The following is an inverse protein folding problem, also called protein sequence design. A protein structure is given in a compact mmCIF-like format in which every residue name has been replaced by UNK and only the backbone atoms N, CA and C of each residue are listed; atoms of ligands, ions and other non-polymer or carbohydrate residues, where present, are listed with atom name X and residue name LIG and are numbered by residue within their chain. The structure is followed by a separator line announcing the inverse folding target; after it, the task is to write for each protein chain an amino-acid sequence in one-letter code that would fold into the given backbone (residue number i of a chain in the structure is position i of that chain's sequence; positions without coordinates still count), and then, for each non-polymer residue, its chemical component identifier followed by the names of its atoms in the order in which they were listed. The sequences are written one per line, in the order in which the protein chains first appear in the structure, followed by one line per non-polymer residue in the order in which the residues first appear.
data_IF_317814731486
#
_entry.id   IF_317814731486
#
_cell.length_a   1.000
_cell.length_b   1.000
_cell.length_c   1.000
_cell.angle_alpha   90.00
_cell.angle_beta   90.00
_cell.angle_gamma   90.00
#
_symmetry.space_group_name_H-M   'P 1'
#
loop_
_entity.id
_entity.type
_entity.pdbx_description
1 polymer ?
#
# COMPACT_ATOMS: atom_id res chain seq x y z
N UNK A 1 -3.22 -4.23 4.28
CA UNK A 1 -4.55 -3.97 5.46
C UNK A 1 -3.95 -3.01 7.27
N UNK A 2 -3.69 -4.21 7.51
CA UNK A 2 -3.39 -4.12 9.30
C UNK A 2 -2.40 -3.24 9.63
N UNK A 3 -1.11 -3.00 8.87
CA UNK A 3 -0.18 -1.99 9.14
C UNK A 3 -1.08 -0.62 8.79
N UNK A 4 -1.07 -0.12 7.34
CA UNK A 4 -2.19 1.24 7.45
C UNK A 4 -3.08 1.50 8.44
N UNK A 5 -3.55 0.55 9.35
CA UNK A 5 -4.77 0.81 9.99
C UNK A 5 -4.05 0.88 11.59
N UNK A 6 -3.18 0.54 11.86
CA UNK A 6 -2.70 0.64 12.69
C UNK A 6 -1.22 0.57 13.35
N UNK A 7 -0.69 1.74 12.50
CA UNK A 7 0.76 1.67 12.61
C UNK A 7 0.97 3.00 13.52
N UNK A 8 -0.27 3.67 13.60
CA UNK A 8 -0.26 4.92 14.80
C UNK A 8 -0.05 4.33 16.50
N UNK A 9 -0.84 3.36 16.15
CA UNK A 9 -0.47 2.34 17.64
C UNK A 9 0.70 2.33 17.99
N UNK A 10 1.82 1.92 17.39
CA UNK A 10 3.43 1.58 17.38
C UNK A 10 3.65 3.10 18.71
N UNK A 11 4.89 2.06 19.60
CA UNK A 11 4.72 3.18 20.90
C UNK A 11 5.94 4.88 19.89
N UNK A 12 6.63 3.83 18.82
CA UNK A 12 8.04 4.95 18.34
C UNK A 12 7.02 6.35 17.81
N UNK A 13 5.52 5.85 17.81
CA UNK A 13 5.13 6.92 16.53
C UNK A 13 3.93 7.41 17.88
N UNK A 14 4.36 7.36 18.65
CA UNK A 14 2.95 8.04 20.07
C UNK A 14 2.78 9.67 19.78
N UNK A 15 1.57 10.36 19.42
CA UNK A 15 1.09 11.17 19.24
C UNK A 15 1.20 11.84 17.69
N UNK A 16 1.78 11.19 16.67
CA UNK A 16 1.54 10.85 15.02
C UNK A 16 0.16 10.85 15.07
N UNK A 17 -0.66 11.12 13.65
CA UNK A 17 -1.69 11.35 13.60
C UNK A 17 -1.90 10.24 12.43
N UNK A 18 -2.85 9.33 12.71
CA UNK A 18 -3.34 7.98 11.88
C UNK A 18 -3.23 8.62 10.95
N UNK A 19 -2.57 7.21 9.69
CA UNK A 19 -2.82 7.66 8.36
C UNK A 19 -4.55 7.13 7.67
N UNK A 20 -4.86 7.05 8.40
CA UNK A 20 -6.25 6.74 8.36
C UNK A 20 -7.21 7.32 9.30
N UNK A 21 -8.07 8.01 8.59
CA UNK A 21 -9.12 8.97 9.24
C UNK A 21 -10.16 7.67 10.12
N UNK A 22 -10.82 8.99 11.02
CA UNK A 22 -11.76 7.55 11.52
C UNK A 22 -13.26 6.76 10.71
N UNK A 23 -13.46 8.19 9.90
CA UNK A 23 -14.38 7.81 9.72
C UNK A 23 -14.34 6.75 7.99
N UNK A 24 -12.95 6.42 7.85
CA UNK A 24 -12.31 5.72 6.86
C UNK A 24 -12.09 4.59 7.41
N UNK A 25 -12.06 4.12 8.49
CA UNK A 25 -11.28 3.57 9.69
C UNK A 25 -12.80 2.25 10.13
N UNK A 26 -13.63 3.13 10.57
CA UNK A 26 -15.16 3.09 10.48
C UNK A 26 -15.49 1.56 9.57
N UNK A 27 -15.65 2.47 8.11
CA UNK A 27 -15.63 1.57 7.20
C UNK A 27 -15.20 0.47 6.78
N UNK A 28 -13.58 0.35 7.05
CA UNK A 28 -12.60 -0.89 6.90
C UNK A 28 -12.75 -1.75 8.21
N UNK A 29 -13.35 -1.28 9.04
CA UNK A 29 -14.04 -2.27 10.12
C UNK A 29 -14.99 -2.60 9.67
N UNK A 30 -16.23 -2.00 9.32
CA UNK A 30 -17.47 -2.70 8.39
C UNK A 30 -17.00 -3.58 7.30
N UNK A 31 -16.18 -3.56 6.45
CA UNK A 31 -16.01 -4.20 5.72
C UNK A 31 -15.19 -5.47 6.10
N UNK A 32 -16.00 -6.54 5.79
CA UNK A 32 -16.38 -7.91 6.52
C UNK A 32 -15.38 -9.36 5.59
N UNK A 33 -15.19 -8.87 4.53
CA UNK A 33 -14.88 -9.59 3.19
C UNK A 33 -13.90 -8.91 2.17
N UNK A 34 -12.60 -9.24 1.80
CA UNK A 34 -11.92 -8.45 0.54
C UNK A 34 -11.72 -9.47 -0.51
N UNK A 35 -12.41 -9.40 -1.72
CA UNK A 35 -12.33 -9.96 -2.71
C UNK A 35 -11.19 -9.35 -3.48
N UNK A 36 -11.31 -10.18 -4.89
CA UNK A 36 -10.38 -9.99 -5.75
C UNK A 36 -10.35 -8.92 -5.93
N UNK A 37 -11.14 -7.94 -6.25
CA UNK A 37 -11.39 -6.86 -6.98
C UNK A 37 -11.21 -5.49 -5.58
N UNK A 38 -10.79 -5.93 -4.83
CA UNK A 38 -10.74 -4.85 -3.45
C UNK A 38 -9.33 -4.54 -3.35
N UNK A 39 -8.86 -3.51 -3.49
CA UNK A 39 -7.68 -3.12 -3.24
C UNK A 39 -7.27 -1.37 -2.82
N UNK A 40 -6.04 -1.10 -2.50
CA UNK A 40 -5.51 0.07 -1.86
C UNK A 40 -4.94 0.75 -3.07
N UNK A 41 -5.37 2.25 -3.35
CA UNK A 41 -4.40 2.49 -4.70
C UNK A 41 -3.96 4.06 -3.46
N UNK A 42 -2.41 3.94 -3.72
CA UNK A 42 -1.72 5.01 -3.44
C UNK A 42 -1.00 5.75 -4.64
N UNK A 43 -1.45 6.97 -4.85
CA UNK A 43 -1.01 7.66 -5.84
C UNK A 43 -0.35 9.05 -5.01
N UNK A 44 1.12 9.16 -5.97
CA UNK A 44 1.96 10.06 -5.31
C UNK A 44 2.10 11.20 -6.33
N UNK A 45 1.97 12.31 -5.94
CA UNK A 45 2.14 13.56 -6.36
C UNK A 45 3.73 14.22 -5.91
N UNK A 46 3.95 14.43 -7.42
CA UNK A 46 5.69 14.99 -7.04
C UNK A 46 5.41 16.66 -7.55
N UNK A 47 6.02 17.74 -6.51
CA UNK A 47 6.36 18.90 -6.94
C UNK A 47 7.44 19.22 -7.48
N UNK A 48 7.74 19.62 -8.51
CA UNK A 48 9.31 19.54 -9.23
C UNK A 48 9.83 21.30 -8.75
N UNK A 49 8.79 22.05 -8.05
CA UNK A 49 9.46 23.32 -7.57
C UNK A 49 10.07 23.45 -6.72
N UNK A 50 10.22 22.12 -6.02
CA UNK A 50 10.77 22.31 -4.75
C UNK A 50 12.45 21.34 -4.99
N UNK A 51 13.00 21.53 -4.04
CA UNK A 51 14.40 20.43 -3.94
C UNK A 51 13.88 19.19 -4.17
N UNK A 52 15.09 17.53 -4.17
CA UNK A 52 15.08 16.52 -4.05
C UNK A 52 14.77 16.17 -2.70
N UNK A 53 15.26 17.30 -1.42
CA UNK A 53 15.05 16.17 -0.34
C UNK A 53 14.06 16.95 0.26
N UNK A 54 13.10 18.03 0.00
CA UNK A 54 12.30 19.05 0.64
C UNK A 54 11.04 17.49 0.94
N UNK A 55 10.89 17.41 2.12
CA UNK A 55 10.18 16.46 2.95
C UNK A 55 8.98 16.85 2.17
N UNK A 56 8.35 17.74 1.65
CA UNK A 56 6.43 18.28 0.94
C UNK A 56 7.32 17.81 -0.51
N UNK A 57 7.83 17.63 -1.54
CA UNK A 57 8.14 17.67 -2.39
C UNK A 57 7.20 16.30 -3.31
N UNK A 58 7.07 15.44 -2.11
CA UNK A 58 6.17 14.50 -2.49
C UNK A 58 4.45 14.14 -1.62
N UNK A 59 3.55 14.50 -2.33
CA UNK A 59 2.31 14.27 -1.73
C UNK A 59 1.71 13.32 -2.16
N UNK A 60 0.90 12.15 -1.16
CA UNK A 60 0.67 10.45 -1.39
C UNK A 60 -1.38 11.21 -0.67
N UNK A 61 -1.76 10.24 -1.82
CA UNK A 61 -3.83 10.11 -1.32
C UNK A 61 -3.42 8.49 -0.95
N UNK A 62 -4.58 8.35 -0.70
CA UNK A 62 -4.79 7.04 -0.36
C UNK A 62 -6.19 6.90 -0.52
N UNK A 63 -6.63 6.14 -1.14
CA UNK A 63 -7.96 5.38 -1.75
C UNK A 63 -7.93 3.89 -1.40
N UNK A 64 -9.04 3.55 -1.23
CA UNK A 64 -9.85 2.02 -0.98
C UNK A 64 -11.19 1.68 -1.54
N UNK A 65 -10.84 1.12 -1.93
CA UNK A 65 -12.24 0.08 -2.78
C UNK A 65 -12.67 -1.41 -2.52
N UNK A 66 -13.55 -1.46 -1.84
CA UNK A 66 -14.34 -2.59 -1.11
C UNK A 66 -14.36 -3.99 -2.30
N UNK A 67 -14.38 -3.94 -3.49
CA UNK A 67 -14.48 -4.44 -4.40
C UNK A 67 -15.94 -4.47 -5.01
N UNK A 68 -16.52 -5.64 -4.68
CA UNK A 68 -17.82 -5.90 -5.07
C UNK A 68 -19.45 -5.48 -4.05
N UNK A 69 -20.14 -4.67 -4.20
CA UNK A 69 -20.90 -3.56 -3.37
C UNK A 69 -22.06 -5.22 -2.77
N UNK A 70 -22.02 -5.70 -3.31
CA UNK A 70 -22.37 -7.15 -2.18
C UNK A 70 -21.32 -8.24 -2.11
N UNK A 71 -21.78 -8.24 -0.24
CA UNK A 71 -21.00 -9.32 0.23
C UNK A 71 -22.01 -10.93 0.27
N UNK A 72 -21.87 -11.30 -0.05
CA UNK A 72 -22.70 -13.06 0.07
C UNK A 72 -22.79 -13.28 1.20
N UNK A 73 -22.43 -12.37 2.71
CA UNK A 73 -22.73 -13.05 4.09
C UNK A 73 -23.56 -11.88 4.20
N UNK A 74 -23.92 -10.87 3.87
CA UNK A 74 -24.73 -9.72 4.25
C UNK A 74 -26.51 -10.35 3.93
N UNK A 75 -26.87 -11.19 5.14
CA UNK A 75 -28.10 -11.57 4.84
C UNK A 75 -29.25 -10.66 4.75
N UNK A 76 -29.38 -9.53 3.48
CA UNK A 76 -30.30 -9.09 2.63
C UNK A 76 -31.57 -9.63 1.79
N UNK A 77 -32.54 -10.66 2.66
CA UNK A 77 -32.67 -11.73 1.87
C UNK A 77 -33.91 -10.95 0.92
N UNK A 78 -33.82 -9.64 0.78
CA UNK A 78 -34.72 -8.88 0.28
C UNK A 78 -34.27 -8.17 -1.23
N UNK A 79 -32.95 -7.88 -1.37
CA UNK A 79 -32.69 -7.52 -2.90
C UNK A 79 -31.56 -8.75 -3.45
N UNK A 80 -31.61 -9.66 -2.66
CA UNK A 80 -30.79 -10.40 -3.34
C UNK A 80 -31.69 -11.78 -4.39
N UNK A 81 -32.78 -11.15 -4.11
CA UNK A 81 -33.96 -12.01 -4.99
C UNK A 81 -34.47 -11.39 -6.22
N UNK A 82 -33.98 -9.95 -6.42
CA UNK A 82 -33.98 -9.16 -7.91
C UNK A 82 -33.04 -9.51 -8.78
N UNK A 83 -31.61 -9.63 -8.21
CA UNK A 83 -30.19 -9.46 -9.23
C UNK A 83 -30.59 -10.86 -9.84
N UNK A 84 -31.36 -11.80 -9.99
CA UNK A 84 -31.33 -13.66 -10.34
C UNK A 84 -30.32 -13.33 -12.00
N UNK A 85 -30.41 -11.66 -12.48
CA UNK A 85 -30.81 -11.83 -13.59
C UNK A 85 -29.09 -11.12 -14.42
N UNK A 86 -28.46 -10.61 -13.25
CA UNK A 86 -27.48 -9.85 -13.62
C UNK A 86 -25.87 -11.10 -12.75
N UNK A 87 -25.18 -10.69 -13.98
CA UNK A 87 -23.86 -11.70 -13.67
C UNK A 87 -22.48 -11.14 -13.14
N UNK A 88 -22.75 -9.77 -13.07
CA UNK A 88 -21.77 -8.82 -12.56
C UNK A 88 -22.60 -8.16 -11.42
N UNK A 89 -21.20 -8.18 -10.08
CA UNK A 89 -21.80 -7.24 -8.83
C UNK A 89 -20.89 -6.48 -9.51
N UNK A 90 -22.05 -4.50 -9.09
CA UNK A 90 -21.45 -3.30 -9.16
C UNK A 90 -20.15 -3.73 -8.36
N UNK A 91 -19.32 -3.03 -9.19
CA UNK A 91 -17.66 -2.31 -8.45
C UNK A 91 -17.92 -1.03 -7.56
N UNK A 92 -17.56 -1.06 -6.80
CA UNK A 92 -17.61 0.33 -5.73
C UNK A 92 -16.47 1.10 -5.66
N UNK A 93 -16.40 2.19 -6.14
CA UNK A 93 -15.84 3.26 -6.71
C UNK A 93 -14.60 3.35 -5.28
N UNK A 94 -13.45 4.02 -5.67
CA UNK A 94 -12.62 3.66 -4.56
C UNK A 94 -12.76 5.18 -3.49
N UNK A 95 -12.96 4.93 -2.13
CA UNK A 95 -13.06 6.21 -1.56
C UNK A 95 -11.72 6.59 -0.57
N UNK A 96 -11.63 7.85 -0.14
CA UNK A 96 -10.53 8.39 0.20
C UNK A 96 -10.19 7.51 1.55
N UNK A 97 -9.43 7.43 2.17
CA UNK A 97 -8.38 6.78 3.29
C UNK A 97 -8.44 8.40 4.89
N UNK A 98 -7.97 9.63 3.82
CA UNK A 98 -7.50 10.57 4.57
C UNK A 98 -8.68 11.37 4.88
N UNK A 99 -8.43 12.46 5.96
CA UNK A 99 -9.59 13.02 5.94
C UNK A 99 -9.29 14.59 4.66
N UNK A 100 -10.74 15.08 4.34
CA UNK A 100 -10.17 16.16 3.01
C UNK A 100 -9.51 17.12 3.46
N UNK A 101 -8.89 17.47 2.95
CA UNK A 101 -7.49 18.85 3.13
C UNK A 101 -6.33 18.68 3.91
N UNK A 102 -6.34 16.95 4.05
CA UNK A 102 -5.15 16.59 4.72
C UNK A 102 -4.17 16.63 3.74
N UNK A 103 -2.82 16.42 4.26
CA UNK A 103 -1.77 16.34 3.47
C UNK A 103 -0.77 15.53 3.65
N UNK A 104 -0.63 14.81 3.08
CA UNK A 104 0.45 13.40 4.02
C UNK A 104 1.59 13.63 2.81
N UNK A 105 2.37 13.77 3.52
CA UNK A 105 4.16 13.47 2.76
C UNK A 105 4.16 12.02 3.15
N UNK A 106 5.58 12.01 1.65
CA UNK A 106 6.29 10.94 1.78
C UNK A 106 6.99 10.41 2.90
N UNK A 107 7.61 11.15 3.11
CA UNK A 107 8.55 11.21 4.77
C UNK A 107 7.75 10.81 6.16
N UNK A 108 6.15 11.51 5.83
CA UNK A 108 5.46 11.16 7.22
C UNK A 108 4.73 9.80 7.07
N UNK A 109 4.51 9.26 5.83
CA UNK A 109 4.30 8.12 5.39
C UNK A 109 5.47 6.92 5.73
N UNK A 110 6.62 7.06 5.70
CA UNK A 110 7.52 6.37 5.38
C UNK A 110 7.94 6.12 6.73
N UNK A 111 7.62 7.25 7.40
CA UNK A 111 8.05 7.11 9.07
C UNK A 111 7.14 6.06 9.92
N UNK A 112 6.06 6.08 9.38
CA UNK A 112 4.79 5.30 9.62
C UNK A 112 4.89 4.11 9.43
N UNK A 113 5.26 3.77 8.24
CA UNK A 113 5.18 2.37 7.89
C UNK A 113 6.47 1.97 8.00
N UNK A 114 7.79 2.05 8.22
CA UNK A 114 8.94 1.78 7.96
C UNK A 114 9.30 0.66 9.52
N UNK A 115 8.50 1.04 10.43
CA UNK A 115 8.81 -0.18 12.16
C UNK A 115 7.76 -1.22 11.38
N UNK A 116 6.86 -1.48 10.36
CA UNK A 116 6.70 -2.72 9.91
C UNK A 116 7.38 -3.82 8.65
N UNK A 117 8.36 -2.76 8.20
CA UNK A 117 9.26 -3.22 7.10
C UNK A 117 10.22 -4.39 7.44
N UNK A 118 10.37 -5.35 6.63
CA UNK A 118 11.60 -6.33 7.46
C UNK A 118 13.13 -5.80 7.00
N UNK A 119 13.60 -5.62 8.23
CA UNK A 119 14.83 -5.13 7.96
C UNK A 119 15.49 -5.91 6.42
N UNK A 120 16.49 -5.21 5.99
CA UNK A 120 17.59 -5.33 5.03
C UNK A 120 18.48 -6.46 5.16
N UNK A 121 18.63 -6.62 6.64
CA UNK A 121 19.42 -7.82 6.99
C UNK A 121 18.48 -9.48 6.74
N UNK A 122 17.83 -9.09 7.07
CA UNK A 122 16.53 -10.02 6.76
C UNK A 122 15.95 -10.54 5.93
N UNK A 123 16.36 -9.97 5.00
CA UNK A 123 15.58 -10.28 3.48
C UNK A 123 16.18 -11.90 3.15
N UNK A 124 15.19 -12.93 2.85
CA UNK A 124 15.59 -13.86 2.08
C UNK A 124 16.81 -13.88 1.25
N UNK A 125 17.78 -15.03 1.12
CA UNK A 125 19.07 -14.79 0.02
C UNK A 125 17.89 -15.00 -2.01
N UNK A 126 18.27 -13.71 -2.25
CA UNK A 126 17.60 -13.92 -3.61
C UNK A 126 17.08 -15.51 -4.27
N UNK A 127 16.08 -15.70 -4.21
CA UNK A 127 16.10 -17.57 -4.72
C UNK A 127 15.32 -16.97 -6.15
N UNK A 128 15.70 -17.74 -7.28
CA UNK A 128 15.19 -17.87 -8.50
C UNK A 128 13.78 -18.69 -8.30
N UNK A 129 12.74 -17.79 -8.98
CA UNK A 129 11.22 -18.01 -8.20
C UNK A 129 11.55 -19.61 -9.07
N UNK A 130 10.76 -20.82 -8.23
CA UNK A 130 10.51 -21.96 -8.81
C UNK A 130 9.61 -22.46 -9.65
N UNK A 131 8.87 -21.41 -10.31
CA UNK A 131 7.99 -21.44 -11.74
C UNK A 131 9.03 -20.28 -12.90
N UNK A 132 10.16 -19.92 -12.65
CA UNK A 132 10.84 -19.19 -13.80
C UNK A 132 12.21 -19.75 -14.56
N UNK A 133 12.34 -21.01 -13.93
CA UNK A 133 13.68 -21.31 -14.12
C UNK A 133 13.19 -22.03 -15.93
N UNK A 134 12.28 -22.37 -16.53
CA UNK A 134 12.21 -22.77 -18.32
C UNK A 134 11.81 -21.48 -18.94
N UNK A 135 11.62 -20.25 -18.85
CA UNK A 135 11.08 -19.24 -19.56
C UNK A 135 12.11 -18.17 -20.21
N UNK A 136 12.94 -17.64 -19.37
CA UNK A 136 13.67 -16.62 -19.18
C UNK A 136 15.31 -16.92 -18.92
N UNK A 137 15.72 -17.93 -19.37
CA UNK A 137 17.35 -18.23 -19.23
C UNK A 137 17.84 -16.84 -19.71
N UNK A 138 17.55 -16.17 -20.11
CA UNK A 138 18.13 -15.01 -20.78
C UNK A 138 17.69 -13.69 -19.69
N UNK A 139 16.76 -13.55 -19.58
CA UNK A 139 16.14 -12.51 -18.01
C UNK A 139 17.03 -11.93 -16.70
N UNK A 140 17.89 -12.99 -16.84
CA UNK A 140 18.63 -12.83 -15.20
C UNK A 140 19.69 -11.98 -15.51
N UNK A 141 20.40 -11.45 -16.93
CA UNK A 141 20.92 -10.44 -16.65
C UNK A 141 20.31 -8.80 -17.00
N UNK A 142 19.44 -8.83 -17.22
CA UNK A 142 18.02 -7.96 -17.43
C UNK A 142 17.64 -7.51 -16.03
N UNK A 143 17.31 -8.78 -14.87
CA UNK A 143 17.09 -8.19 -13.28
C UNK A 143 18.75 -8.00 -12.74
N UNK A 144 19.78 -8.17 -13.21
CA UNK A 144 20.68 -7.57 -13.09
C UNK A 144 20.95 -6.54 -12.98
N UNK A 145 20.61 -5.55 -13.91
CA UNK A 145 20.58 -4.29 -14.79
C UNK A 145 19.37 -3.58 -13.84
N UNK A 146 18.47 -3.79 -13.68
CA UNK A 146 17.44 -3.32 -12.78
C UNK A 146 17.32 -3.16 -11.38
N UNK A 147 18.34 -4.29 -10.96
CA UNK A 147 18.52 -4.21 -9.32
C UNK A 147 19.94 -3.06 -9.18
N UNK A 148 21.11 -2.82 -10.04
CA UNK A 148 21.70 -2.16 -10.20
C UNK A 148 21.25 -0.48 -10.13
N UNK A 149 20.24 -0.60 -11.08
CA UNK A 149 19.46 0.89 -11.48
C UNK A 149 18.98 1.29 -9.71
N UNK A 150 19.03 1.03 -8.95
CA UNK A 150 17.80 1.17 -7.81
C UNK A 150 19.44 1.03 -6.52
N UNK A 151 20.41 1.56 -6.78
CA UNK A 151 21.16 2.31 -5.41
C UNK A 151 20.71 2.97 -4.68
N UNK A 152 19.68 2.75 -3.85
CA UNK A 152 19.85 3.57 -2.55
C UNK A 152 20.55 2.31 -1.68
N UNK A 153 21.53 3.06 -1.02
CA UNK A 153 22.14 2.79 -0.19
C UNK A 153 24.01 1.98 -0.11
N UNK A 154 24.57 3.00 -1.18
CA UNK A 154 25.92 3.18 -1.36
C UNK A 154 26.88 3.77 -0.98
N UNK A 155 26.19 4.39 0.45
CA UNK A 155 26.79 5.34 1.51
C UNK A 155 26.94 4.41 2.43
N UNK A 156 27.78 4.26 3.21
CA UNK A 156 28.12 3.32 4.72
C UNK A 156 28.90 2.32 5.11
N UNK A 157 30.21 2.61 4.96
CA UNK A 157 31.52 2.39 5.89
C UNK A 157 32.93 2.17 4.99
N UNK A 158 33.50 3.33 4.54
CA UNK A 158 34.83 3.43 4.82
C UNK A 158 35.76 4.13 5.94
N UNK A 159 35.30 2.73 7.07
CA UNK A 159 36.27 3.37 8.30
C UNK A 159 37.52 2.25 7.71
N UNK A 160 38.30 3.15 7.38
CA UNK A 160 39.98 3.31 7.21
C UNK A 160 40.78 3.28 9.05
N UNK A 161 41.94 2.77 8.72
CA UNK A 161 43.01 2.35 9.84
C UNK A 161 42.42 1.45 11.28
#
# INVERSE_FOLDING_TARGET
MNVIRYCNLNESLHGEASLVCDNALDRLFRTKELDYMSHIVLRMFENTEVALEDPKRFRIEMTFSRGADLSSLEKNDKEASSWHQEHILPVMVPERLQEVGSHLTWDNMENMIHPFAMPAEDFPPPSTPQGFSGYFSKSALVLERLANLWSFHKYGNSNGK
#
